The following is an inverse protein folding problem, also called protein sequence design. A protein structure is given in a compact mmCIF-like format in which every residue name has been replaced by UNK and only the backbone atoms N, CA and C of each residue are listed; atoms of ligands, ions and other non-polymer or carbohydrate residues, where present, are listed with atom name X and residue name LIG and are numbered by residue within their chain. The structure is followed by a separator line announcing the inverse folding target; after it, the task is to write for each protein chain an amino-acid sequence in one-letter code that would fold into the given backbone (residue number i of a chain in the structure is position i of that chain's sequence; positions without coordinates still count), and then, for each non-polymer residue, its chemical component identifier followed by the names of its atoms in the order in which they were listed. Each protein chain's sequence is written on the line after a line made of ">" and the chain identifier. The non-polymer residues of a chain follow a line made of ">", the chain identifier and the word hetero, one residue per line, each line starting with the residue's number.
data_IF_957344433802
#
_entry.id   IF_957344433802
#
_cell.length_a   1.000
_cell.length_b   1.000
_cell.length_c   1.000
_cell.angle_alpha   90.00
_cell.angle_beta   90.00
_cell.angle_gamma   90.00
#
_symmetry.space_group_name_H-M   'P 1'
#
loop_
_entity.id
_entity.type
_entity.pdbx_description
1 polymer ?
#
# COMPACT_ATOMS: atom_id res chain seq x y z
N UNK A 1 5.00 19.18 13.03
CA UNK A 1 4.85 19.86 11.77
C UNK A 1 3.55 20.69 12.45
N UNK A 2 3.40 20.88 13.49
CA UNK A 2 2.80 22.04 13.81
C UNK A 2 1.07 21.83 13.60
N UNK A 3 0.71 21.00 13.66
CA UNK A 3 -0.42 20.53 13.69
C UNK A 3 -1.03 19.99 12.40
N UNK A 4 -0.24 19.94 11.53
CA UNK A 4 -0.08 18.86 10.18
C UNK A 4 0.15 17.80 9.84
N UNK A 5 -1.16 17.30 9.22
CA UNK A 5 -1.45 15.85 8.85
C UNK A 5 -0.72 15.48 7.38
N UNK A 6 0.46 15.86 7.48
CA UNK A 6 1.43 15.16 6.73
C UNK A 6 2.79 14.33 6.56
N UNK A 7 2.90 13.89 5.98
CA UNK A 7 4.88 13.55 5.27
C UNK A 7 5.01 14.15 3.74
N UNK A 8 6.70 14.26 3.68
CA UNK A 8 6.77 15.18 2.31
C UNK A 8 8.12 15.01 2.20
N UNK A 9 8.71 15.05 1.25
CA UNK A 9 9.91 15.49 0.20
C UNK A 9 9.97 16.46 0.28
N UNK A 10 11.29 17.18 0.93
CA UNK A 10 11.13 18.48 0.35
C UNK A 10 12.80 18.78 0.96
N UNK A 11 13.79 19.41 -0.42
CA UNK A 11 15.05 20.06 0.29
C UNK A 11 15.89 19.23 0.74
N UNK A 12 15.86 17.91 -0.02
CA UNK A 12 16.85 16.80 0.37
C UNK A 12 16.65 15.87 1.34
N UNK A 13 15.56 15.97 2.20
CA UNK A 13 14.76 15.69 3.70
C UNK A 13 13.58 14.75 3.15
N UNK A 14 13.26 13.33 3.65
CA UNK A 14 11.70 13.30 4.25
C UNK A 14 11.49 13.90 5.79
N UNK A 15 10.47 13.74 5.98
CA UNK A 15 9.56 14.34 6.96
C UNK A 15 8.32 13.87 7.12
N UNK A 16 8.56 12.90 8.39
CA UNK A 16 6.95 12.67 8.79
C UNK A 16 6.44 13.24 9.82
N UNK A 17 5.16 14.01 9.89
CA UNK A 17 4.75 14.66 10.92
C UNK A 17 4.03 14.11 12.14
N UNK A 18 4.12 14.10 13.45
CA UNK A 18 3.92 13.70 14.12
C UNK A 18 2.50 13.36 14.07
N UNK A 19 1.68 14.18 13.71
CA UNK A 19 0.46 13.87 13.59
C UNK A 19 -0.27 13.13 13.02
N UNK A 20 0.67 12.47 11.56
CA UNK A 20 0.79 11.42 10.93
C UNK A 20 0.36 10.20 11.98
N UNK A 21 1.40 10.28 12.67
CA UNK A 21 1.55 8.63 14.06
C UNK A 21 -0.07 8.51 14.63
N UNK A 22 -0.12 9.73 15.30
CA UNK A 22 -1.62 10.06 15.92
C UNK A 22 -2.61 9.56 15.29
N UNK A 23 -2.72 9.83 13.81
CA UNK A 23 -3.60 9.86 13.02
C UNK A 23 -3.83 8.10 12.84
N UNK A 24 -2.50 7.26 12.28
CA UNK A 24 -2.53 6.27 12.06
C UNK A 24 -3.48 5.16 13.43
N UNK A 25 -2.46 5.77 14.31
CA UNK A 25 -2.92 5.22 15.58
C UNK A 25 -4.72 4.83 15.63
N UNK A 26 -5.45 5.79 15.34
CA UNK A 26 -7.15 5.67 15.53
C UNK A 26 -7.59 4.55 14.45
N UNK A 27 -6.62 3.74 13.89
CA UNK A 27 -7.02 2.67 13.15
C UNK A 27 -6.52 1.30 13.87
N UNK A 28 -5.69 1.98 14.77
CA UNK A 28 -4.89 0.42 15.34
C UNK A 28 -5.88 -0.70 15.93
N UNK A 29 -6.80 0.07 17.02
CA UNK A 29 -8.34 -0.90 17.54
C UNK A 29 -8.88 -1.72 16.57
N UNK A 30 -8.68 -1.50 15.52
CA UNK A 30 -9.42 -2.39 14.10
C UNK A 30 -8.74 -3.68 13.23
N UNK A 31 -7.46 -3.36 13.47
CA UNK A 31 -6.75 -4.29 13.23
C UNK A 31 -6.70 -5.90 13.58
N UNK A 32 -7.43 -6.32 14.59
CA UNK A 32 -7.29 -7.85 14.88
C UNK A 32 -8.50 -8.35 14.08
N UNK A 33 -9.61 -7.58 13.34
CA UNK A 33 -10.42 -8.03 12.11
C UNK A 33 -9.98 -8.55 11.13
N UNK A 34 -8.47 -8.16 10.62
CA UNK A 34 -8.02 -8.19 9.62
C UNK A 34 -6.75 -9.67 10.07
N UNK A 35 -6.68 -9.93 11.24
CA UNK A 35 -5.66 -11.01 11.43
C UNK A 35 -4.40 -10.28 11.51
N UNK A 36 -4.22 -9.11 12.45
CA UNK A 36 -2.94 -7.92 12.26
C UNK A 36 -2.90 -7.71 13.51
N UNK A 37 -2.21 -7.77 14.24
CA UNK A 37 -1.61 -6.79 15.97
C UNK A 37 -1.41 -5.10 15.37
N UNK A 38 -2.13 -4.48 16.51
CA UNK A 38 -1.98 -2.72 16.81
C UNK A 38 -0.66 -2.61 15.87
N UNK A 39 0.52 -3.37 16.35
CA UNK A 39 2.26 -3.11 15.71
C UNK A 39 2.08 -3.12 14.26
N UNK A 40 1.59 -4.21 13.79
CA UNK A 40 1.49 -3.88 12.63
C UNK A 40 0.42 -3.14 11.88
N UNK A 41 -0.52 -3.03 12.23
CA UNK A 41 -1.56 -1.44 11.68
C UNK A 41 -0.27 -0.53 11.77
N UNK A 42 0.70 -0.19 12.60
CA UNK A 42 0.92 0.96 12.93
C UNK A 42 2.03 0.88 11.72
N UNK A 43 2.88 0.14 11.92
CA UNK A 43 4.51 -0.35 10.70
C UNK A 43 3.85 -0.21 9.58
N UNK A 44 2.93 -0.90 8.75
CA UNK A 44 2.52 -0.73 7.58
C UNK A 44 2.41 0.61 7.06
N UNK A 45 1.37 1.94 7.36
CA UNK A 45 1.34 2.93 7.08
C UNK A 45 2.92 3.77 7.23
N UNK A 46 3.32 3.59 7.96
CA UNK A 46 4.71 4.65 8.71
C UNK A 46 6.00 3.78 7.94
N UNK A 47 5.71 2.64 7.28
CA UNK A 47 6.96 2.24 6.56
C UNK A 47 6.41 2.65 4.66
N UNK A 48 5.25 2.84 4.44
CA UNK A 48 4.81 3.13 3.31
C UNK A 48 4.86 4.30 3.10
N UNK A 49 4.45 5.24 4.15
CA UNK A 49 4.54 6.74 3.99
C UNK A 49 5.81 7.30 3.65
N UNK A 50 6.63 6.31 4.44
CA UNK A 50 8.46 6.63 4.46
C UNK A 50 8.64 6.30 2.97
N UNK A 51 8.32 5.21 2.50
CA UNK A 51 8.99 4.62 1.27
C UNK A 51 8.23 5.77 -0.12
N UNK A 52 7.25 6.23 0.17
CA UNK A 52 6.46 7.09 -0.64
C UNK A 52 7.14 8.79 -1.13
N UNK A 53 7.54 8.82 0.08
CA UNK A 53 8.53 10.06 0.23
C UNK A 53 9.44 9.52 -0.82
N UNK A 54 10.24 8.61 -0.19
CA UNK A 54 11.62 8.38 -1.10
C UNK A 54 11.50 8.09 -2.46
N UNK A 55 10.04 7.66 -2.92
CA UNK A 55 9.52 7.56 -4.29
C UNK A 55 9.75 8.93 -4.63
N UNK A 56 9.66 9.54 -4.17
CA UNK A 56 9.37 11.14 -4.89
C UNK A 56 11.28 11.56 -4.79
N UNK A 57 11.63 11.36 -3.69
CA UNK A 57 13.25 11.63 -3.87
C UNK A 57 13.98 10.85 -5.00
N UNK A 58 13.70 9.32 -5.22
CA UNK A 58 14.16 9.14 -6.48
C UNK A 58 13.89 9.09 -7.67
N UNK A 59 12.37 9.44 -7.63
CA UNK A 59 12.35 10.42 -9.28
C UNK A 59 13.02 11.65 -9.45
N UNK A 60 13.05 12.67 -8.83
CA UNK A 60 14.11 13.87 -8.35
C UNK A 60 15.70 13.22 -8.81
N UNK A 61 16.31 12.69 -7.77
CA UNK A 61 17.64 12.62 -7.97
C UNK A 61 18.15 12.01 -9.59
N UNK A 62 17.31 11.22 -9.83
CA UNK A 62 17.46 10.23 -11.15
C UNK A 62 17.28 10.59 -12.60
N UNK A 63 16.09 11.48 -12.06
CA UNK A 63 15.58 12.70 -13.68
C UNK A 63 14.68 11.81 -13.89
N UNK A 64 13.96 10.81 -13.12
CA UNK A 64 12.87 9.72 -13.74
C UNK A 64 12.21 10.39 -14.87
N UNK A 65 11.70 9.79 -15.96
CA UNK A 65 10.46 10.22 -17.02
C UNK A 65 9.83 9.46 -16.31
N UNK A 66 8.58 9.81 -15.92
CA UNK A 66 6.79 9.63 -15.72
C UNK A 66 5.80 10.27 -16.72
N UNK A 67 4.76 9.16 -17.22
CA UNK A 67 3.43 9.86 -17.57
C UNK A 67 2.39 9.68 -16.19
N UNK A 68 1.85 11.02 -16.56
CA UNK A 68 0.67 11.12 -15.41
C UNK A 68 0.92 11.50 -14.11
N UNK A 69 0.57 11.27 -12.98
CA UNK A 69 0.62 12.14 -11.36
C UNK A 69 1.88 11.27 -10.71
N UNK A 70 3.02 12.46 -10.62
CA UNK A 70 4.03 11.68 -9.76
C UNK A 70 3.64 11.12 -8.78
N UNK A 71 2.85 11.52 -7.64
CA UNK A 71 1.82 10.64 -6.48
C UNK A 71 1.51 9.24 -6.77
N UNK A 72 0.79 9.19 -8.16
CA UNK A 72 0.97 7.81 -8.43
C UNK A 72 2.06 6.79 -8.64
N UNK A 73 2.93 7.14 -8.97
CA UNK A 73 4.37 7.21 -8.86
C UNK A 73 4.84 6.46 -7.91
N UNK A 74 4.78 7.53 -7.07
CA UNK A 74 5.70 7.28 -5.93
C UNK A 74 4.86 6.22 -5.09
N UNK A 75 3.38 5.81 -5.16
CA UNK A 75 2.92 5.05 -4.56
C UNK A 75 3.13 3.55 -5.19
N UNK A 76 3.17 3.78 -6.22
CA UNK A 76 3.98 2.07 -6.76
C UNK A 76 5.64 1.89 -6.79
N UNK A 77 6.40 2.92 -6.17
CA UNK A 77 7.61 2.90 -5.70
C UNK A 77 7.36 2.35 -4.50
N UNK A 78 6.62 2.62 -3.34
CA UNK A 78 6.59 2.48 -2.35
C UNK A 78 6.10 0.94 -2.60
N UNK A 79 4.76 0.51 -3.16
CA UNK A 79 4.62 -0.80 -2.83
C UNK A 79 4.95 -2.08 -3.49
N UNK A 80 6.28 -1.29 -4.60
CA UNK A 80 7.21 -2.29 -5.37
C UNK A 80 8.23 -2.36 -4.18
N UNK A 81 8.63 -1.84 -3.37
CA UNK A 81 9.82 -1.86 -2.42
C UNK A 81 8.82 -2.41 -1.23
N UNK A 82 7.70 -2.53 -0.62
CA UNK A 82 7.13 -3.52 0.06
C UNK A 82 7.12 -5.22 -0.07
N UNK A 83 7.02 -4.91 -1.46
CA UNK A 83 6.99 -7.04 -2.31
C UNK A 83 7.80 -7.23 -2.38
N UNK A 84 8.84 -6.93 -1.94
CA UNK A 84 10.70 -7.11 -2.63
C UNK A 84 10.90 -7.88 -0.55
N UNK A 85 10.11 -7.68 0.46
CA UNK A 85 10.67 -8.20 1.47
C UNK A 85 10.04 -9.44 1.73
N UNK A 86 10.62 -10.88 2.94
CA UNK A 86 10.09 -11.64 2.75
C UNK A 86 8.66 -11.89 3.03
N UNK A 87 8.24 -12.99 2.48
CA UNK A 87 6.62 -12.94 2.14
C UNK A 87 5.42 -12.76 3.13
N UNK A 88 6.15 -13.11 4.66
CA UNK A 88 5.56 -12.91 5.59
C UNK A 88 5.39 -11.40 6.31
N UNK A 89 6.32 -10.39 5.54
CA UNK A 89 6.59 -9.10 6.12
C UNK A 89 5.82 -8.76 4.84
N UNK A 90 6.07 -8.51 3.51
CA UNK A 90 5.83 -8.40 2.76
C UNK A 90 4.21 -8.37 2.82
N UNK A 91 3.39 -9.31 3.36
CA UNK A 91 2.25 -9.51 3.49
C UNK A 91 1.32 -8.76 4.21
N UNK A 92 1.88 -8.53 5.38
CA UNK A 92 2.06 -7.96 6.92
C UNK A 92 1.64 -6.48 6.43
N UNK A 93 2.61 -6.11 6.00
CA UNK A 93 3.18 -4.26 5.70
C UNK A 93 1.98 -4.26 4.76
N UNK A 94 1.56 -4.75 3.45
CA UNK A 94 0.34 -4.87 2.43
C UNK A 94 -1.06 -4.32 3.12
N UNK A 95 -0.96 -5.74 4.08
CA UNK A 95 -2.50 -5.54 4.79
C UNK A 95 -2.18 -4.32 6.23
N UNK A 96 -1.14 -3.99 6.95
CA UNK A 96 -1.28 -2.98 7.57
C UNK A 96 -1.60 -1.59 6.91
N UNK A 97 -0.92 -1.56 5.49
CA UNK A 97 -0.98 -0.34 4.88
C UNK A 97 -2.60 -0.26 4.05
N UNK A 98 -2.90 -1.49 3.91
CA UNK A 98 -4.36 -0.96 3.33
C UNK A 98 -5.76 -1.29 4.18
N UNK A 99 -5.19 -1.42 6.09
CA UNK A 99 -6.58 -1.10 6.84
C UNK A 99 -5.90 0.60 7.01
N UNK A 100 -5.27 0.79 6.50
CA UNK A 100 -5.41 2.18 6.84
C UNK A 100 -6.21 3.23 5.51
N UNK A 101 -5.96 2.71 4.32
CA UNK A 101 -6.30 3.36 3.13
C UNK A 101 -7.09 2.75 2.81
N UNK A 102 -7.84 1.55 3.67
CA UNK A 102 -9.46 1.08 3.31
C UNK A 102 -10.48 2.01 4.19
N UNK A 103 -9.67 2.41 5.34
CA UNK A 103 -10.74 2.98 6.66
C UNK A 103 -11.08 4.22 5.49
N UNK A 104 -9.94 5.10 5.09
CA UNK A 104 -9.85 6.12 4.16
C UNK A 104 -10.86 6.14 3.07
N UNK A 105 -10.75 4.58 2.11
CA UNK A 105 -11.51 5.10 1.46
C UNK A 105 -12.70 4.68 1.70
N UNK A 106 -13.40 4.24 2.83
CA UNK A 106 -14.78 3.87 3.02
C UNK A 106 -15.34 5.21 3.70
N UNK A 107 -14.38 5.87 4.74
CA UNK A 107 -15.05 7.62 5.20
C UNK A 107 -15.32 8.42 4.01
N UNK A 108 -14.31 8.15 2.69
CA UNK A 108 -14.73 9.30 1.93
C UNK A 108 -16.05 8.26 1.16
N UNK A 109 -16.21 7.46 0.56
CA UNK A 109 -17.50 6.58 -0.15
C UNK A 109 -18.92 7.08 0.68
N UNK A 110 -19.02 7.92 1.53
CA UNK A 110 -20.02 8.66 2.16
C UNK A 110 -20.67 9.48 1.65
N UNK A 111 -19.74 10.26 0.25
CA UNK A 111 -20.37 11.35 0.26
C UNK A 111 -19.81 11.36 -1.25
N UNK A 112 -20.61 12.20 -2.34
CA UNK A 112 -19.91 12.17 -3.99
C UNK A 112 -18.52 13.17 -3.46
N UNK A 113 -17.62 12.83 -4.14
CA UNK A 113 -16.25 13.49 -4.02
C UNK A 113 -16.39 14.78 -4.28
N UNK A 114 -15.56 15.70 -3.71
CA UNK A 114 -15.98 17.06 -3.96
C UNK A 114 -14.82 17.65 -5.21
N UNK A 115 -15.48 18.75 -6.13
CA UNK A 115 -14.04 18.76 -7.20
C UNK A 115 -12.95 18.92 -6.92
N UNK A 116 -12.59 19.79 -5.60
CA UNK A 116 -10.78 19.77 -5.19
C UNK A 116 -10.49 18.83 -5.19
N UNK A 117 -11.52 17.59 -4.67
CA UNK A 117 -10.27 16.23 -4.30
C UNK A 117 -10.29 15.59 -5.79
N UNK A 118 -11.04 16.02 -6.67
CA UNK A 118 -10.89 15.09 -8.30
C UNK A 118 -9.85 16.21 -9.22
N UNK A 119 -9.22 17.02 -8.39
CA UNK A 119 -8.62 18.02 -9.22
C UNK A 119 -7.01 18.18 -7.93
N UNK A 120 -7.03 16.79 -7.32
CA UNK A 120 -5.92 16.80 -6.60
C UNK A 120 -4.75 16.17 -7.08
N UNK A 121 -3.56 16.25 -6.91
CA UNK A 121 -2.39 15.25 -7.36
C UNK A 121 -2.25 14.05 -7.06
N UNK A 122 -3.13 13.68 -5.79
CA UNK A 122 -3.18 12.37 -5.46
C UNK A 122 -4.22 12.00 -5.75
N UNK A 123 -4.10 10.60 -6.27
CA UNK A 123 -5.40 9.79 -6.38
C UNK A 123 -6.41 9.51 -5.36
N UNK A 124 -7.86 9.53 -5.96
CA UNK A 124 -8.62 9.22 -4.22
C UNK A 124 -8.21 7.97 -3.64
N UNK A 125 -8.64 7.93 -2.29
CA UNK A 125 -7.69 6.70 -1.34
C UNK A 125 -8.85 5.51 -1.76
N UNK A 126 -9.85 4.98 -2.51
CA UNK A 126 -10.49 4.45 -2.62
C UNK A 126 -9.38 3.24 -3.95
N UNK A 127 -9.00 4.61 -5.07
CA UNK A 127 -7.99 4.45 -6.06
C UNK A 127 -6.83 3.45 -5.31
N UNK A 128 -6.12 4.71 -4.65
CA UNK A 128 -4.57 3.96 -3.87
C UNK A 128 -4.76 3.03 -3.44
N UNK A 129 -6.08 2.89 -2.78
CA UNK A 129 -5.91 1.13 -2.07
C UNK A 129 -6.48 -0.05 -3.27
N UNK A 130 -6.91 0.11 -4.33
CA UNK A 130 -7.18 -0.87 -5.46
C UNK A 130 -6.03 -1.04 -6.17
N UNK A 131 -5.59 0.12 -6.01
CA UNK A 131 -4.03 -0.38 -6.68
C UNK A 131 -2.82 -1.12 -6.14
N UNK A 132 -2.51 -0.49 -5.03
CA UNK A 132 -2.15 -1.65 -4.21
C UNK A 132 -2.06 -2.57 -4.17
N UNK A 133 -3.19 -3.19 -3.93
CA UNK A 133 -3.90 -4.66 -3.86
C UNK A 133 -3.97 -5.28 -5.43
N UNK A 134 -3.66 -4.55 -6.27
CA UNK A 134 -3.84 -5.13 -7.54
C UNK A 134 -2.00 -5.57 -7.67
N UNK A 135 -1.54 -4.42 -7.11
CA UNK A 135 0.19 -4.58 -7.52
C UNK A 135 0.54 -6.06 -6.51
N UNK A 136 0.32 -6.07 -5.47
CA UNK A 136 0.20 -6.82 -4.65
C UNK A 136 -0.40 -8.31 -5.37
N UNK A 137 -1.55 -8.61 -5.88
CA UNK A 137 -1.80 -9.87 -6.07
C UNK A 137 -1.46 -9.79 -7.20
N UNK A 138 -1.04 -9.00 -7.97
CA UNK A 138 -0.15 -9.36 -9.43
C UNK A 138 1.14 -9.83 -9.19
N UNK A 139 1.96 -9.59 -8.02
CA UNK A 139 3.34 -9.70 -7.81
C UNK A 139 3.28 -11.32 -7.22
N UNK A 140 2.05 -11.67 -6.25
CA UNK A 140 2.38 -12.94 -5.52
C UNK A 140 0.63 -13.46 -5.86
N UNK A 141 0.40 -14.00 -6.72
CA UNK A 141 -1.18 -14.53 -6.89
C UNK A 141 -1.46 -15.59 -5.90
N UNK A 142 -0.55 -16.08 -4.98
CA UNK A 142 -0.69 -17.08 -4.52
C UNK A 142 -0.60 -16.53 -2.72
N UNK A 143 0.54 -15.61 -2.22
CA UNK A 143 0.25 -15.08 -1.06
C UNK A 143 -0.95 -14.45 -0.88
N UNK A 144 -1.41 -13.56 -1.70
CA UNK A 144 -2.59 -12.72 -2.05
C UNK A 144 -3.85 -13.18 -2.59
N UNK A 145 -4.21 -14.71 -2.81
CA UNK A 145 -5.38 -15.10 -3.60
C UNK A 145 -6.63 -14.63 -2.80
N UNK A 146 -6.66 -14.50 -1.54
CA UNK A 146 -7.76 -14.10 -0.88
C UNK A 146 -8.23 -12.91 -1.38
N UNK A 147 -7.30 -11.87 -1.34
CA UNK A 147 -7.80 -10.52 -2.00
C UNK A 147 -8.90 -10.57 -2.87
N UNK A 148 -9.08 -11.05 -3.81
CA UNK A 148 -10.64 -11.32 -4.69
C UNK A 148 -11.86 -12.03 -4.27
N UNK A 149 -11.63 -13.13 -2.86
CA UNK A 149 -12.98 -13.50 -2.22
C UNK A 149 -13.07 -12.75 -1.52
N UNK A 150 -12.30 -11.95 -0.88
CA UNK A 150 -12.14 -10.52 -0.02
C UNK A 150 -12.78 -9.42 -0.39
N UNK A 151 -12.94 -8.97 -1.16
CA UNK A 151 -13.40 -8.21 -1.96
C UNK A 151 -12.36 -6.83 -2.19
N UNK A 152 -11.33 -7.45 -1.71
CA UNK A 152 -9.95 -6.32 -2.05
C UNK A 152 -9.60 -5.96 -3.05
N UNK A 153 -9.73 -6.70 -4.33
CA UNK A 153 -9.77 -6.62 -5.64
C UNK A 153 -10.50 -7.06 -5.95
N UNK A 154 -11.64 -6.33 -7.05
CA UNK A 154 -13.00 -6.57 -7.75
C UNK A 154 -12.18 -7.89 -8.78
N UNK A 155 -12.88 -8.80 -8.74
CA UNK A 155 -12.64 -9.72 -9.84
C UNK A 155 -12.14 -9.15 -11.36
N UNK A 156 -13.06 -8.27 -12.03
CA UNK A 156 -12.38 -7.89 -13.32
C UNK A 156 -11.32 -6.86 -12.91
N UNK A 157 -11.27 -5.98 -12.17
CA UNK A 157 -9.71 -5.50 -11.70
C UNK A 157 -8.83 -6.60 -11.82
N UNK A 158 -8.87 -7.43 -11.16
CA UNK A 158 -7.97 -8.58 -11.11
C UNK A 158 -6.88 -9.14 -12.18
N UNK A 159 -8.12 -8.88 -13.32
CA UNK A 159 -7.50 -9.75 -14.93
C UNK A 159 -6.11 -8.91 -15.22
N UNK A 160 -6.06 -7.60 -14.99
CA UNK A 160 -5.13 -6.79 -15.21
C UNK A 160 -3.74 -6.81 -14.38
N UNK A 161 -3.69 -7.25 -13.08
CA UNK A 161 -2.85 -6.52 -11.92
C UNK A 161 -1.50 -7.07 -12.48
N UNK A 162 -1.33 -8.74 -12.45
CA UNK A 162 -0.36 -9.38 -13.58
C UNK A 162 0.26 -8.30 -14.15
N UNK A 163 -0.36 -7.86 -15.50
CA UNK A 163 0.45 -7.34 -16.23
C UNK A 163 0.65 -5.54 -15.98
N UNK A 164 0.05 -5.26 -15.06
CA UNK A 164 0.37 -3.99 -14.17
C UNK A 164 1.66 -4.15 -13.20
N UNK A 165 1.56 -5.10 -12.12
CA UNK A 165 2.38 -5.91 -11.98
C UNK A 165 3.99 -5.87 -12.77
N UNK A 166 3.76 -6.65 -13.99
CA UNK A 166 5.33 -6.83 -14.68
C UNK A 166 5.59 -5.26 -15.35
N UNK A 167 4.78 -4.49 -15.34
CA UNK A 167 5.40 -3.01 -16.33
C UNK A 167 5.87 -2.13 -15.18
N UNK A 168 5.14 -2.42 -13.76
CA UNK A 168 5.96 -1.62 -13.03
C UNK A 168 7.45 -2.46 -12.47
N UNK A 169 7.12 -3.63 -12.61
CA UNK A 169 8.59 -4.39 -11.96
C UNK A 169 9.45 -3.57 -13.53
N UNK A 170 9.07 -4.12 -14.63
CA UNK A 170 10.42 -3.34 -15.65
C UNK A 170 10.40 -2.19 -15.56
N UNK A 171 9.83 -1.20 -15.20
CA UNK A 171 10.17 0.10 -15.21
C UNK A 171 11.12 -0.08 -14.00
N UNK A 172 11.11 0.06 -12.53
CA UNK A 172 11.63 -0.09 -11.66
C UNK A 172 13.01 -1.10 -11.91
N UNK A 173 13.38 -2.32 -12.62
CA UNK A 173 14.15 -2.78 -13.23
C UNK A 173 15.28 -1.99 -13.85
N UNK A 174 14.72 -1.68 -15.18
CA UNK A 174 15.24 -0.36 -16.01
C UNK A 174 15.68 0.54 -15.26
N UNK A 175 15.00 1.67 -14.71
CA UNK A 175 15.18 3.09 -14.04
C UNK A 175 15.72 3.24 -12.70
N UNK A 176 15.47 2.29 -11.94
CA UNK A 176 16.22 2.29 -10.55
C UNK A 176 17.29 1.50 -10.29
N UNK A 177 16.72 0.39 -10.68
CA UNK A 177 17.98 -0.85 -10.24
C UNK A 177 19.15 -0.70 -10.55
N UNK A 178 19.83 0.01 -11.69
CA UNK A 178 20.93 0.00 -12.02
C UNK A 178 22.00 1.17 -11.05
N UNK A 179 21.27 1.55 -10.04
CA UNK A 179 21.68 2.47 -9.27
C UNK A 179 21.61 2.37 -7.63
N UNK A 180 20.97 0.62 -7.49
CA UNK A 180 20.91 0.36 -6.08
C UNK A 180 22.23 -0.66 -6.01
N UNK A 181 22.98 -0.30 -4.75
CA UNK A 181 24.33 -1.43 -4.38
C UNK A 181 23.51 -2.97 -4.41
N UNK A 182 23.46 -3.81 -5.09
CA UNK A 182 23.15 -4.82 -5.24
C UNK A 182 23.82 -5.93 -3.73
N UNK A 183 24.48 -5.53 -3.27
CA UNK A 183 24.93 -6.53 -2.03
C UNK A 183 24.96 -5.97 -0.84
N UNK A 184 24.11 -4.86 -0.84
CA UNK A 184 23.52 -3.83 0.28
C UNK A 184 22.20 -4.32 0.32
N UNK A 185 21.43 -4.79 -0.88
CA UNK A 185 20.65 -4.80 -1.47
C UNK A 185 19.56 -6.53 -0.71
N UNK A 186 20.42 -7.09 -0.98
CA UNK A 186 21.01 -9.05 -0.61
C UNK A 186 21.31 -8.71 0.86
N UNK A 187 21.66 -8.06 1.06
CA UNK A 187 22.06 -8.33 2.90
C UNK A 187 20.81 -7.52 3.69
N UNK A 188 20.14 -6.74 3.52
CA UNK A 188 19.11 -5.90 4.05
C UNK A 188 17.62 -6.92 3.53
N UNK A 189 17.60 -7.45 2.19
CA UNK A 189 16.49 -8.35 2.17
C UNK A 189 16.60 -9.91 3.24
N UNK A 190 17.92 -10.31 3.02
CA UNK A 190 17.90 -11.69 3.56
C UNK A 190 18.04 -11.13 5.31
N UNK A 191 17.61 -10.02 5.83
CA UNK A 191 17.36 -9.77 7.27
C UNK A 191 16.01 -9.99 7.67
N UNK A 192 15.23 -10.58 8.67
CA UNK A 192 13.94 -10.69 9.07
C UNK A 192 13.77 -9.44 10.05
N UNK A 193 12.83 -8.34 9.62
CA UNK A 193 12.85 -7.25 10.09
C UNK A 193 11.53 -6.80 11.11
N UNK A 194 10.74 -7.84 10.73
CA UNK A 194 9.84 -8.21 11.81
C UNK A 194 9.74 -9.48 12.82
N UNK A 195 9.68 -9.30 13.89
CA UNK A 195 10.03 -10.66 15.08
C UNK A 195 8.48 -10.81 15.21
N UNK A 196 7.57 -12.20 14.65
CA UNK A 196 5.98 -12.47 14.72
C UNK A 196 5.59 -12.91 16.48
N UNK A 197 5.12 -12.79 17.13
CA UNK A 197 4.59 -13.66 18.01
C UNK A 197 3.82 -15.06 17.79
N UNK A 198 4.21 -15.96 17.58
CA UNK A 198 3.67 -17.39 17.17
C UNK A 198 2.02 -17.39 16.94
N UNK A 199 1.71 -16.73 17.71
CA UNK A 199 0.29 -16.62 18.27
C UNK A 199 -0.68 -15.40 17.04
N UNK A 200 -0.21 -14.75 16.74
CA UNK A 200 -0.78 -14.07 16.03
C UNK A 200 -0.25 -14.12 14.05
N UNK A 201 0.36 -15.44 13.63
CA UNK A 201 0.68 -15.70 13.00
C UNK A 201 -0.57 -17.57 11.95
N UNK A 202 -0.96 -17.72 13.56
CA UNK A 202 -1.87 -18.72 13.69
C UNK A 202 -3.09 -18.37 13.24
N UNK A 203 -3.28 -16.76 13.57
CA UNK A 203 -4.70 -16.32 13.46
C UNK A 203 -4.83 -15.43 11.86
N UNK A 204 -3.63 -15.44 11.43
CA UNK A 204 -3.71 -15.05 9.53
C UNK A 204 -4.48 -15.90 8.85
N UNK A 205 -4.54 -17.08 9.33
CA UNK A 205 -4.98 -17.98 7.98
C UNK A 205 -6.68 -18.27 8.36
N UNK A 206 -7.19 -17.30 9.82
CA UNK A 206 -8.80 -17.67 9.62
C UNK A 206 -9.03 -16.66 8.82
N UNK A 207 -10.76 -17.62 8.49
CA UNK A 207 -11.09 -16.49 7.29
C UNK A 207 -11.57 -15.55 7.46
N UNK A 208 -10.94 -14.19 7.14
CA UNK A 208 -11.62 -12.75 7.48
C UNK A 208 -12.98 -12.77 7.54
N UNK A 209 -13.78 -12.05 7.81
CA UNK A 209 -14.97 -11.45 7.61
C UNK A 209 -15.14 -10.09 6.35
N UNK A 210 -15.43 -10.63 5.08
CA UNK A 210 -15.49 -9.31 4.46
C UNK A 210 -15.80 -8.27 4.67
N UNK A 211 -15.19 -7.02 4.27
CA UNK A 211 -15.81 -5.93 4.50
C UNK A 211 -16.82 -5.85 3.46
N UNK A 212 -18.44 -6.27 4.25
CA UNK A 212 -19.26 -5.52 3.59
C UNK A 212 -19.47 -4.21 3.24
N UNK A 213 -18.91 -3.95 2.07
CA UNK A 213 -19.31 -2.27 1.87
C UNK A 213 -21.17 -2.67 1.49
N UNK A 214 -21.71 -1.47 1.86
CA UNK A 214 -22.80 -1.42 1.20
C UNK A 214 -23.45 -1.88 -0.39
N UNK A 215 -23.85 -2.12 -1.21
CA UNK A 215 -24.19 -2.22 -2.35
C UNK A 215 -23.43 -3.58 -3.14
N UNK A 216 -22.80 -4.45 -2.71
CA UNK A 216 -22.75 -5.51 -3.94
C UNK A 216 -23.97 -6.60 -4.01
N UNK A 217 -25.33 -6.13 -4.12
CA UNK A 217 -26.59 -7.26 -5.00
C UNK A 217 -26.16 -7.16 -5.98
N UNK A 218 -26.37 -8.59 -6.47
CA UNK A 218 -26.00 -8.71 -7.87
C UNK A 218 -27.49 -8.22 -8.55
N UNK A 219 -27.11 -7.58 -9.65
CA UNK A 219 -28.05 -7.07 -10.68
C UNK A 219 -28.59 -8.13 -11.47
N UNK A 220 -29.75 -8.86 -10.79
CA UNK A 220 -30.63 -10.04 -11.81
C UNK A 220 -31.07 -9.19 -12.70
N UNK A 221 -30.57 -8.73 -13.39
CA UNK A 221 -31.64 -8.88 -14.99
C UNK A 221 -30.49 -7.79 -16.18
N UNK A 222 -30.24 -8.36 -17.18
CA UNK A 222 -30.10 -7.91 -18.57
C UNK A 222 -28.69 -8.59 -18.90
#
# INVERSE_FOLDING_TARGET
>A
CDGVLNAYFFKDEVKICYEYFEYIQKYTSKAERFGLTPKDAMVGPVVEVFLHEVGHAVVQILDIPYFGRQEDVADYFATYVLLQFAKDDARRLILGTSLLAGNEAMEAQSKAPELHLLADTHSLPAQRYFNRWCMAYGADPELFGDAIELGMVPQHRARGCRYEWLTNEFAFKTLISPYIDQKLKEKILAQRWFTFESAAAARMNQPHTPLTGPGNTPNANR
#
